data_IF_234302372680
#
_entry.id   IF_234302372680
#
_cell.length_a   1.000
_cell.length_b   1.000
_cell.length_c   1.000
_cell.angle_alpha   90.00
_cell.angle_beta   90.00
_cell.angle_gamma   90.00
#
_symmetry.space_group_name_H-M   'P 1'
#
loop_
_entity.id
_entity.type
_entity.pdbx_description
1 polymer ?
#
# COMPACT_ATOMS: atom_id res chain seq x y z
N UNK A 1 -22.62 -0.27 -18.51
CA UNK A 1 -21.24 0.12 -17.99
C UNK A 1 -20.28 -0.96 -17.84
N UNK A 2 -20.53 -1.99 -17.02
CA UNK A 2 -19.49 -3.24 -16.57
C UNK A 2 -19.22 -3.60 -18.32
N UNK A 3 -20.46 -4.22 -18.47
CA UNK A 3 -20.71 -4.73 -20.06
C UNK A 3 -19.82 -4.42 -21.31
N UNK A 4 -19.72 -2.58 -21.02
CA UNK A 4 -19.00 -2.16 -22.07
C UNK A 4 -17.35 -2.01 -22.10
N UNK A 5 -16.94 -2.40 -20.66
CA UNK A 5 -15.54 -1.78 -20.06
C UNK A 5 -14.66 -3.08 -19.98
N UNK A 6 -15.75 -4.32 -19.67
CA UNK A 6 -14.91 -5.69 -19.11
C UNK A 6 -13.95 -6.42 -20.42
N UNK A 7 -14.32 -6.14 -21.32
CA UNK A 7 -13.82 -6.67 -22.87
C UNK A 7 -12.18 -6.03 -22.49
N UNK A 8 -12.43 -4.65 -22.83
CA UNK A 8 -11.48 -4.07 -22.70
C UNK A 8 -10.61 -4.36 -21.47
N UNK A 9 -10.73 -4.35 -20.33
CA UNK A 9 -10.33 -4.67 -19.17
C UNK A 9 -9.44 -5.76 -19.39
N UNK A 10 -9.93 -6.73 -19.75
CA UNK A 10 -9.80 -8.43 -19.52
C UNK A 10 -8.51 -8.89 -20.95
N UNK A 11 -8.67 -7.94 -21.73
CA UNK A 11 -7.75 -7.91 -22.78
C UNK A 11 -6.54 -7.49 -22.33
N UNK A 12 -6.46 -6.19 -21.56
CA UNK A 12 -5.60 -5.75 -20.80
C UNK A 12 -4.67 -6.52 -19.90
N UNK A 13 -5.52 -7.03 -19.12
CA UNK A 13 -5.36 -8.23 -18.35
C UNK A 13 -3.95 -8.95 -19.05
N UNK A 14 -4.93 -9.76 -20.37
CA UNK A 14 -4.13 -10.85 -20.91
C UNK A 14 -2.31 -10.03 -21.75
N UNK A 15 -2.84 -8.93 -22.00
CA UNK A 15 -1.47 -8.45 -22.83
C UNK A 15 -0.37 -8.44 -21.60
N UNK A 16 -0.78 -7.96 -20.39
CA UNK A 16 -0.27 -7.52 -18.87
C UNK A 16 0.67 -9.08 -18.89
N UNK A 17 -0.35 -10.33 -18.63
CA UNK A 17 0.09 -11.27 -18.75
C UNK A 17 1.01 -11.92 -19.35
N UNK A 18 1.20 -11.77 -20.85
CA UNK A 18 2.13 -11.81 -21.78
C UNK A 18 3.86 -10.67 -21.92
N UNK A 19 3.35 -9.84 -20.81
CA UNK A 19 4.39 -8.93 -20.90
C UNK A 19 4.71 -7.88 -22.11
N UNK A 20 3.30 -7.83 -22.87
CA UNK A 20 3.70 -6.62 -24.02
C UNK A 20 2.12 -5.69 -23.53
N UNK A 21 2.02 -5.74 -22.94
CA UNK A 21 1.65 -4.17 -22.01
C UNK A 21 3.12 -3.36 -21.83
N UNK A 22 2.02 -2.28 -22.52
CA UNK A 22 3.16 -1.08 -21.96
C UNK A 22 3.11 -0.14 -20.87
N UNK A 23 3.52 -0.60 -19.77
CA UNK A 23 3.30 -0.52 -18.17
C UNK A 23 3.55 1.12 -18.14
N UNK A 24 4.35 1.65 -18.52
CA UNK A 24 4.72 3.14 -18.32
C UNK A 24 4.33 3.55 -18.96
N UNK A 25 3.36 3.70 -20.43
CA UNK A 25 2.06 4.65 -20.70
C UNK A 25 0.78 4.61 -19.63
N UNK A 26 0.81 3.37 -18.66
CA UNK A 26 -0.52 3.45 -17.76
C UNK A 26 0.31 3.96 -16.48
N UNK A 27 1.30 3.99 -15.42
CA UNK A 27 1.78 4.71 -15.27
C UNK A 27 1.44 6.25 -14.69
N UNK A 28 1.10 6.99 -15.53
CA UNK A 28 0.95 8.26 -15.41
C UNK A 28 -0.19 9.16 -14.42
N UNK A 29 0.44 9.68 -13.38
CA UNK A 29 -0.52 9.74 -12.14
C UNK A 29 -0.78 11.32 -12.02
N UNK A 30 -1.60 12.09 -11.85
CA UNK A 30 -1.45 13.49 -11.53
C UNK A 30 -1.25 13.91 -9.91
N UNK A 31 -0.35 14.56 -9.43
CA UNK A 31 0.14 14.93 -7.94
C UNK A 31 -1.06 16.09 -7.55
N UNK A 32 -1.66 15.46 -6.92
CA UNK A 32 -2.86 16.90 -6.39
C UNK A 32 -2.78 17.18 -5.20
N UNK A 33 -2.28 18.37 -4.78
CA UNK A 33 -2.40 19.00 -3.02
C UNK A 33 -3.94 19.16 -2.51
N UNK A 34 -3.91 18.11 -1.43
CA UNK A 34 -4.80 18.33 -0.43
C UNK A 34 -4.30 19.29 0.65
N UNK A 35 -5.29 20.00 1.27
CA UNK A 35 -4.86 20.79 2.41
C UNK A 35 -5.54 20.44 3.46
N UNK A 36 -4.28 20.24 3.95
CA UNK A 36 -4.41 19.63 6.08
C UNK A 36 -5.20 20.31 7.13
N UNK A 37 -4.85 21.82 6.60
CA UNK A 37 -5.84 22.79 7.45
C UNK A 37 -6.49 24.02 6.95
N UNK A 38 -7.24 24.67 6.97
CA UNK A 38 -7.96 25.74 6.60
C UNK A 38 -6.81 26.82 6.23
N UNK A 39 -7.08 27.75 4.84
CA UNK A 39 -6.02 28.63 5.05
C UNK A 39 -4.54 27.85 4.40
N UNK A 40 -4.29 26.78 4.04
CA UNK A 40 -2.84 26.23 4.02
C UNK A 40 -2.28 27.53 3.02
N UNK A 41 -1.17 28.04 3.45
CA UNK A 41 -0.20 29.02 2.95
C UNK A 41 1.57 28.18 2.66
N UNK A 42 1.76 26.94 3.27
CA UNK A 42 2.97 26.42 3.24
C UNK A 42 2.85 25.00 2.54
N UNK A 43 3.95 24.33 2.01
CA UNK A 43 3.47 23.23 1.16
C UNK A 43 3.94 22.12 2.06
N UNK A 44 4.39 22.24 3.35
CA UNK A 44 3.94 21.46 4.23
C UNK A 44 2.93 21.14 5.00
N UNK A 45 2.15 21.86 4.80
CA UNK A 45 0.40 21.69 5.05
C UNK A 45 -0.29 21.02 4.20
N UNK A 46 -0.05 20.62 3.35
CA UNK A 46 -0.31 20.09 1.96
C UNK A 46 -0.06 18.51 2.14
N UNK A 47 -0.93 17.73 1.83
CA UNK A 47 -0.81 15.97 1.74
C UNK A 47 -0.97 15.98 0.23
N UNK A 48 0.19 15.40 -0.41
CA UNK A 48 0.25 15.19 -1.32
C UNK A 48 -0.14 14.11 -2.13
N UNK A 49 -1.09 13.70 -2.81
CA UNK A 49 -1.83 12.41 -3.74
C UNK A 49 -2.10 11.97 -4.88
N UNK A 50 -0.67 10.77 -4.94
CA UNK A 50 -0.96 10.87 -6.57
C UNK A 50 -2.12 9.92 -7.23
N UNK A 51 -3.14 10.58 -8.18
CA UNK A 51 -4.04 9.91 -8.68
C UNK A 51 -3.42 9.01 -10.10
N UNK A 52 -3.73 7.93 -9.77
CA UNK A 52 -3.38 6.82 -10.94
C UNK A 52 -4.18 6.41 -12.23
N UNK A 53 -4.02 6.01 -13.12
CA UNK A 53 -4.58 5.21 -14.05
C UNK A 53 -5.65 4.44 -13.16
N UNK A 54 -6.57 4.15 -13.27
CA UNK A 54 -7.63 3.31 -13.01
C UNK A 54 -7.14 1.70 -12.94
N UNK A 55 -6.96 1.51 -14.50
CA UNK A 55 -6.43 0.20 -14.90
C UNK A 55 -5.46 -0.12 -14.05
N UNK A 56 -4.33 0.86 -13.84
CA UNK A 56 -2.98 0.59 -13.14
C UNK A 56 -3.57 0.20 -11.80
N UNK A 57 -4.78 1.04 -10.87
CA UNK A 57 -4.67 0.72 -10.08
C UNK A 57 -5.25 -0.61 -9.13
N UNK A 58 -6.00 -1.45 -10.67
CA UNK A 58 -6.65 -2.47 -10.36
C UNK A 58 -5.89 -4.08 -10.67
N UNK A 59 -4.39 -3.35 -11.69
CA UNK A 59 -3.28 -4.27 -11.68
C UNK A 59 -2.56 -4.43 -10.28
N UNK A 60 -2.44 -3.30 -9.64
CA UNK A 60 -1.82 -3.38 -8.77
C UNK A 60 -2.70 -4.00 -7.30
N UNK A 61 -3.66 -3.38 -6.96
CA UNK A 61 -4.39 -4.54 -6.34
C UNK A 61 -4.63 -5.71 -6.81
N UNK A 62 -4.74 -6.49 -7.73
CA UNK A 62 -4.73 -8.02 -7.78
C UNK A 62 -3.21 -8.08 -7.53
N UNK A 63 -2.04 -7.84 -7.83
CA UNK A 63 -1.08 -7.93 -7.62
C UNK A 63 -0.32 -8.28 -6.32
N UNK A 64 -1.13 -7.24 -5.72
CA UNK A 64 -0.68 -6.90 -3.49
C UNK A 64 -1.67 -8.25 -3.13
N UNK A 65 -2.98 -8.31 -4.11
CA UNK A 65 -3.99 -9.55 -3.17
C UNK A 65 -3.19 -10.71 -3.33
N UNK A 66 -2.23 -11.14 -4.77
CA UNK A 66 -1.65 -12.74 -4.91
C UNK A 66 -0.48 -12.74 -3.75
N UNK A 67 0.25 -11.40 -3.64
CA UNK A 67 1.51 -11.39 -2.46
C UNK A 67 1.32 -11.53 -1.56
N UNK A 68 -0.14 -11.19 -0.84
CA UNK A 68 -0.45 -10.32 0.46
C UNK A 68 -1.28 -12.10 0.81
N UNK A 69 -1.73 -12.96 0.25
CA UNK A 69 -2.23 -14.42 0.62
C UNK A 69 -1.50 -15.35 1.47
N UNK A 70 -0.53 -14.94 2.15
CA UNK A 70 0.23 -15.53 2.91
C UNK A 70 0.69 -14.97 4.17
N UNK A 71 0.39 -13.53 4.25
CA UNK A 71 1.03 -12.38 5.60
C UNK A 71 -0.12 -11.68 6.48
N UNK A 72 -1.08 -13.28 7.54
CA UNK A 72 -1.85 -12.63 8.08
C UNK A 72 -1.44 -11.57 9.35
N UNK A 73 -2.10 -10.01 8.89
CA UNK A 73 -2.01 -9.29 10.29
C UNK A 73 -2.09 -9.87 11.39
N UNK A 74 -2.92 -10.56 11.59
CA UNK A 74 -3.59 -11.10 12.79
C UNK A 74 -2.57 -12.12 13.38
N UNK A 75 -2.04 -12.93 12.63
CA UNK A 75 -1.15 -14.02 13.10
C UNK A 75 0.26 -13.03 14.21
N UNK A 76 0.72 -11.71 13.83
CA UNK A 76 1.72 -11.49 14.09
C UNK A 76 1.19 -10.47 15.34
N UNK A 77 -0.07 -10.10 15.44
CA UNK A 77 -0.65 -9.74 16.36
C UNK A 77 -0.78 -10.51 17.59
N UNK A 78 -1.36 -11.71 16.98
CA UNK A 78 -1.72 -12.74 18.52
C UNK A 78 -0.47 -13.37 19.27
N UNK A 79 0.73 -13.25 18.14
CA UNK A 79 2.32 -13.71 18.71
C UNK A 79 3.08 -12.29 19.37
N UNK A 80 2.50 -11.32 19.02
CA UNK A 80 3.21 -10.04 20.25
C UNK A 80 2.38 -10.33 21.04
N UNK A 81 1.28 -10.28 21.14
CA UNK A 81 0.01 -10.40 22.10
C UNK A 81 0.46 -11.57 23.73
N UNK A 82 0.96 -12.59 22.65
CA UNK A 82 0.83 -14.29 23.60
C UNK A 82 2.81 -13.34 24.45
N UNK A 83 3.60 -12.77 23.56
CA UNK A 83 4.87 -12.58 23.85
C UNK A 83 4.58 -11.67 24.85
N UNK A 84 3.97 -10.68 25.14
CA UNK A 84 3.43 -9.78 26.21
C UNK A 84 3.05 -10.28 27.23
N UNK A 85 2.06 -11.42 27.13
CA UNK A 85 1.46 -11.95 28.25
C UNK A 85 2.55 -12.90 28.88
N UNK A 86 3.31 -13.50 28.11
CA UNK A 86 4.41 -14.58 29.07
C UNK A 86 5.63 -13.54 29.85
N UNK A 87 5.83 -12.75 28.94
CA UNK A 87 6.63 -11.52 29.70
C UNK A 87 6.15 -11.01 30.85
N UNK A 88 4.71 -10.73 31.04
CA UNK A 88 3.97 -10.14 32.37
C UNK A 88 3.85 -11.63 33.23
N UNK A 89 3.87 -12.33 33.02
CA UNK A 89 3.97 -14.25 33.73
C UNK A 89 4.95 -14.05 34.51
N UNK A 90 6.25 -13.82 33.76
CA UNK A 90 7.46 -14.59 34.27
C UNK A 90 8.45 -13.37 35.40
N UNK A 91 7.61 -12.09 35.55
CA UNK A 91 7.87 -11.23 36.15
C UNK A 91 9.73 -11.14 36.23
N UNK A 92 9.85 -10.98 34.93
CA UNK A 92 11.21 -10.66 34.55
C UNK A 92 11.60 -9.02 34.25
N UNK A 93 12.40 -8.36 34.69
CA UNK A 93 12.96 -6.71 34.32
C UNK A 93 13.35 -6.90 32.65
N UNK A 94 12.30 -6.67 31.96
CA UNK A 94 12.65 -6.41 30.38
C UNK A 94 12.41 -5.44 29.73
N UNK A 95 13.04 -4.96 28.48
CA UNK A 95 12.92 -3.70 27.43
C UNK A 95 12.36 -3.85 26.38
N UNK A 96 11.21 -3.23 25.71
CA UNK A 96 10.23 -3.47 24.70
C UNK A 96 10.98 -2.41 23.91
N UNK A 97 11.98 -2.95 22.71
CA UNK A 97 12.70 -1.73 21.72
C UNK A 97 11.35 -1.82 20.53
N UNK A 98 11.02 -0.75 20.45
CA UNK A 98 9.74 -0.39 19.56
C UNK A 98 10.63 0.51 18.74
N UNK A 99 10.58 0.34 17.45
CA UNK A 99 11.35 0.84 16.53
C UNK A 99 10.08 1.77 15.29
N UNK A 100 10.69 3.08 15.23
CA UNK A 100 9.73 3.53 13.78
C UNK A 100 10.00 3.60 12.86
N UNK A 101 10.25 3.91 11.68
CA UNK A 101 10.69 4.28 10.77
C UNK A 101 10.20 5.33 9.82
N UNK A 102 10.56 6.52 9.91
CA UNK A 102 9.91 7.87 9.41
C UNK A 102 10.44 7.78 7.40
N UNK A 103 9.18 7.44 6.88
CA UNK A 103 9.09 7.51 5.30
C UNK A 103 9.81 5.83 5.22
N UNK A 104 9.80 4.87 5.13
CA UNK A 104 10.35 3.79 5.49
C UNK A 104 9.88 3.74 3.63
N UNK A 105 9.26 3.90 3.25
CA UNK A 105 8.91 3.47 1.26
C UNK A 105 9.90 4.53 0.69
N UNK A 106 10.30 5.55 0.77
CA UNK A 106 11.02 6.45 0.52
C UNK A 106 12.80 5.97 0.42
N UNK A 107 12.89 4.96 1.25
CA UNK A 107 14.88 4.62 1.45
C UNK A 107 14.72 3.00 1.00
N UNK A 108 13.51 2.64 -0.04
CA UNK A 108 13.98 1.91 -0.71
C UNK A 108 14.39 2.00 -1.89
N UNK A 109 15.52 1.27 -2.30
CA UNK A 109 16.46 1.83 -3.60
C UNK A 109 15.97 0.69 -4.91
#
# INVERSE_FOLDING_TARGET
FWETIKGDLLQTFLDLSKGDLALFGLNFGVITLIPKVQEANVIQQYRPICLLNMSYEIFTKVATNRLSSGQNIFEGMVILHETIHELHRKKQNEIILKLNFEKAYHKVR
#
